data_IF_929515176468
#
_entry.id   IF_929515176468
#
_cell.length_a   1.000
_cell.length_b   1.000
_cell.length_c   1.000
_cell.angle_alpha   90.00
_cell.angle_beta   90.00
_cell.angle_gamma   90.00
#
_symmetry.space_group_name_H-M   'P 1'
#
loop_
_entity.id
_entity.type
_entity.pdbx_description
1 polymer ?
#
# COMPACT_ATOMS: atom_id res chain seq x y z
N UNK A 1 -57.22 65.50 10.21
CA UNK A 1 -56.37 66.16 11.48
C UNK A 1 -55.51 64.93 12.42
N UNK A 2 -54.69 64.24 12.53
CA UNK A 2 -53.66 64.67 12.80
C UNK A 2 -52.32 63.47 12.44
N UNK A 3 -51.15 63.80 11.52
CA UNK A 3 -50.02 63.26 11.76
C UNK A 3 -49.35 63.94 12.87
N UNK A 4 -48.05 63.12 13.36
CA UNK A 4 -46.76 63.36 13.21
C UNK A 4 -46.08 62.53 12.65
N UNK A 5 -45.33 62.08 11.81
CA UNK A 5 -43.90 61.22 11.40
C UNK A 5 -42.84 61.55 11.80
N UNK A 6 -42.18 60.80 12.73
CA UNK A 6 -40.81 61.00 12.94
C UNK A 6 -39.80 59.33 12.19
N UNK A 7 -39.01 59.98 11.30
CA UNK A 7 -37.89 59.28 10.30
C UNK A 7 -36.52 58.09 11.34
N UNK A 8 -36.42 57.44 11.26
CA UNK A 8 -35.43 56.72 11.37
C UNK A 8 -34.58 55.72 10.23
N UNK A 9 -34.09 56.41 9.18
CA UNK A 9 -33.04 55.37 8.03
C UNK A 9 -31.78 54.58 8.50
N UNK A 10 -31.55 53.80 7.78
CA UNK A 10 -30.06 53.47 7.57
C UNK A 10 -30.23 52.19 6.64
N UNK A 11 -29.30 52.05 5.25
CA UNK A 11 -29.07 50.94 4.35
C UNK A 11 -28.61 50.23 4.83
N UNK A 12 -29.01 48.79 3.89
CA UNK A 12 -27.57 47.85 3.85
C UNK A 12 -27.60 47.06 2.48
N UNK A 13 -27.26 47.41 1.73
CA UNK A 13 -27.26 46.31 0.56
C UNK A 13 -26.05 45.42 1.07
N UNK A 14 -26.17 43.99 1.06
CA UNK A 14 -25.30 43.14 0.81
C UNK A 14 -25.89 41.71 0.40
N UNK A 15 -25.38 41.88 -1.09
CA UNK A 15 -25.35 40.85 -2.10
C UNK A 15 -24.44 39.39 -1.15
N UNK A 16 -25.10 38.58 -0.96
CA UNK A 16 -24.82 37.22 -0.17
C UNK A 16 -24.83 36.10 -1.57
N UNK A 17 -23.52 36.62 -2.23
CA UNK A 17 -23.42 35.35 -3.33
C UNK A 17 -22.50 34.65 -2.51
N UNK A 18 -23.42 34.23 -1.40
CA UNK A 18 -22.70 32.87 -0.42
C UNK A 18 -22.17 31.25 -1.30
N UNK A 19 -21.32 31.61 -2.19
CA UNK A 19 -20.41 30.29 -2.84
C UNK A 19 -20.45 29.67 -2.10
N UNK A 20 -21.67 28.47 -2.26
CA UNK A 20 -21.70 27.17 -2.03
C UNK A 20 -20.02 26.19 -2.20
N UNK A 21 -19.67 26.56 -0.96
CA UNK A 21 -18.30 25.84 -0.91
C UNK A 21 -18.43 24.68 -1.29
N UNK A 22 -18.01 24.59 -3.00
CA UNK A 22 -17.67 23.17 -3.77
C UNK A 22 -16.51 22.97 -2.62
N UNK A 23 -16.24 21.89 -1.89
CA UNK A 23 -16.07 20.58 -1.12
C UNK A 23 -15.76 19.95 -2.75
N UNK A 24 -14.11 20.48 -2.83
CA UNK A 24 -13.70 19.56 -4.07
C UNK A 24 -13.81 18.47 -3.50
N UNK A 25 -14.25 17.44 -4.13
CA UNK A 25 -13.81 16.07 -3.46
C UNK A 25 -12.74 15.20 -4.59
N UNK A 26 -11.28 15.81 -3.46
CA UNK A 26 -10.39 15.79 -4.34
C UNK A 26 -10.03 14.18 -4.86
N UNK A 27 -10.34 14.06 -6.23
CA UNK A 27 -10.52 12.54 -6.85
C UNK A 27 -9.17 11.87 -6.27
N UNK A 28 -9.91 10.85 -6.14
CA UNK A 28 -8.80 9.43 -5.50
C UNK A 28 -8.03 9.12 -6.83
N UNK A 29 -7.03 9.70 -6.65
CA UNK A 29 -6.11 9.70 -7.99
C UNK A 29 -5.02 8.80 -7.73
N UNK A 30 -5.48 7.43 -8.86
CA UNK A 30 -4.73 6.43 -8.97
C UNK A 30 -3.33 6.61 -10.23
N UNK A 31 -2.40 6.25 -9.33
CA UNK A 31 -1.36 6.40 -9.84
C UNK A 31 -0.57 4.90 -10.31
N UNK A 32 -0.05 4.87 -11.78
CA UNK A 32 0.46 3.70 -12.43
C UNK A 32 1.81 3.03 -11.71
N UNK A 33 1.71 1.81 -11.20
CA UNK A 33 2.88 1.22 -10.21
C UNK A 33 3.06 1.22 -9.00
N UNK A 34 4.04 1.55 -8.28
CA UNK A 34 4.33 1.71 -7.09
C UNK A 34 5.06 2.47 -6.48
N UNK A 35 5.01 2.99 -5.10
CA UNK A 35 5.78 4.54 -4.97
C UNK A 35 7.32 4.44 -4.76
N UNK A 36 8.01 5.15 -5.37
CA UNK A 36 9.52 4.61 -5.18
C UNK A 36 9.97 4.21 -4.35
N UNK A 37 9.68 5.10 -3.19
CA UNK A 37 10.35 4.81 -1.93
C UNK A 37 9.80 3.16 -1.39
N UNK A 38 8.71 2.67 -2.02
CA UNK A 38 8.57 0.91 -1.52
C UNK A 38 9.22 0.19 -2.49
N UNK A 39 9.60 0.29 -3.26
CA UNK A 39 10.70 -0.63 -4.42
C UNK A 39 12.17 -1.04 -3.76
N UNK A 40 11.45 -2.40 -2.65
CA UNK A 40 12.67 -3.39 -2.75
C UNK A 40 12.43 -4.81 -2.29
N UNK A 41 12.49 -5.00 -1.75
CA UNK A 41 12.39 -6.23 -0.77
C UNK A 41 12.37 -6.21 1.10
N UNK A 42 11.44 -6.35 1.78
CA UNK A 42 10.98 -6.35 2.90
C UNK A 42 10.94 -7.34 3.50
N UNK A 43 11.21 -7.63 4.54
CA UNK A 43 11.32 -8.85 5.42
C UNK A 43 10.50 -9.08 6.71
N UNK A 44 9.53 -9.93 6.47
CA UNK A 44 9.12 -10.33 8.17
C UNK A 44 9.71 -11.17 8.76
N UNK A 45 10.85 -10.75 10.10
CA UNK A 45 10.91 -11.06 11.06
C UNK A 45 9.99 -12.18 11.77
N UNK A 46 9.50 -12.91 11.72
CA UNK A 46 9.04 -13.47 12.62
C UNK A 46 9.35 -14.82 13.19
N UNK A 47 8.47 -15.69 14.05
CA UNK A 47 9.14 -16.57 14.62
C UNK A 47 9.16 -17.81 14.30
N UNK A 48 9.97 -19.12 14.10
CA UNK A 48 9.68 -20.16 13.40
C UNK A 48 9.53 -20.44 11.99
N UNK A 49 8.75 -20.68 11.26
CA UNK A 49 8.60 -21.10 9.91
C UNK A 49 7.74 -19.82 9.35
N UNK A 50 7.50 -18.76 10.46
CA UNK A 50 6.44 -17.81 10.00
C UNK A 50 7.53 -16.78 9.57
N UNK A 51 8.21 -16.48 8.60
CA UNK A 51 9.57 -15.79 7.92
C UNK A 51 9.34 -15.69 6.46
N UNK A 52 8.92 -14.60 6.43
CA UNK A 52 8.48 -14.04 5.09
C UNK A 52 9.07 -13.30 3.94
N UNK A 53 8.93 -12.77 3.36
CA UNK A 53 9.38 -12.01 2.19
C UNK A 53 8.61 -11.15 1.39
N UNK A 54 8.84 -9.90 0.88
CA UNK A 54 7.63 -9.04 -0.23
C UNK A 54 8.80 -8.23 -0.66
N UNK A 55 8.52 -8.53 -2.19
CA UNK A 55 9.61 -7.34 -3.09
C UNK A 55 8.47 -6.84 -3.93
N UNK A 56 8.86 -5.26 -3.87
CA UNK A 56 7.96 -3.99 -4.75
C UNK A 56 9.10 -3.88 -5.81
N UNK A 57 8.17 -4.09 -7.23
CA UNK A 57 8.87 -3.71 -8.24
C UNK A 57 7.83 -2.48 -8.85
N UNK A 58 8.31 -2.14 -9.81
CA UNK A 58 7.50 -0.67 -10.36
C UNK A 58 6.55 -1.16 -10.97
N UNK A 59 5.79 -2.46 -11.02
CA UNK A 59 5.02 -2.48 -11.79
C UNK A 59 4.02 -3.95 -11.11
N UNK A 60 4.85 -4.69 -10.35
CA UNK A 60 4.65 -5.85 -10.02
C UNK A 60 5.24 -6.12 -8.55
N UNK A 61 4.31 -6.96 -7.58
CA UNK A 61 5.14 -7.41 -6.45
C UNK A 61 4.93 -9.09 -6.28
N UNK A 62 6.33 -9.56 -5.62
CA UNK A 62 6.55 -11.07 -5.46
C UNK A 62 6.65 -11.10 -4.50
N UNK A 63 6.01 -11.75 -3.11
CA UNK A 63 6.08 -12.81 -2.24
C UNK A 63 5.51 -13.85 -1.33
N UNK A 64 6.71 -14.47 -0.62
CA UNK A 64 6.53 -15.52 0.02
C UNK A 64 7.00 -15.77 1.20
N UNK A 65 7.13 -17.01 2.27
CA UNK A 65 7.55 -17.44 3.43
C UNK A 65 9.36 -17.73 2.81
N UNK A 66 10.13 -17.78 3.66
CA UNK A 66 10.76 -18.28 3.82
C UNK A 66 10.78 -19.77 4.42
N UNK A 67 11.82 -20.64 3.57
CA UNK A 67 12.32 -21.95 4.17
C UNK A 67 13.17 -22.64 4.72
N UNK A 68 13.29 -23.45 5.98
CA UNK A 68 14.64 -23.36 6.11
C UNK A 68 15.19 -24.58 6.04
N UNK A 69 16.55 -24.67 5.29
CA UNK A 69 17.69 -26.29 5.52
C UNK A 69 17.97 -26.11 6.62
N UNK A 70 17.56 -27.41 7.00
CA UNK A 70 17.91 -28.00 8.36
C UNK A 70 19.40 -28.36 8.37
N UNK A 71 20.26 -28.67 7.22
CA UNK A 71 21.69 -29.04 7.12
C UNK A 71 22.37 -27.83 7.50
N UNK A 72 22.18 -26.76 7.08
CA UNK A 72 23.31 -25.37 7.18
C UNK A 72 22.08 -24.72 8.35
N UNK A 73 20.83 -24.78 8.48
CA UNK A 73 20.44 -23.70 9.58
C UNK A 73 20.26 -22.48 8.55
N UNK A 74 20.30 -22.27 7.59
CA UNK A 74 19.92 -20.65 7.10
C UNK A 74 18.52 -21.07 6.24
N UNK A 75 18.36 -19.98 6.43
CA UNK A 75 16.15 -19.66 5.59
C UNK A 75 16.94 -19.49 3.85
N UNK A 76 16.37 -19.84 3.43
CA UNK A 76 15.88 -19.54 1.88
C UNK A 76 14.36 -19.26 0.98
N UNK A 77 14.37 -18.27 -0.18
CA UNK A 77 13.01 -17.94 -0.04
C UNK A 77 12.31 -18.90 -1.16
N UNK A 78 11.20 -19.53 -0.71
CA UNK A 78 10.43 -19.69 -1.90
C UNK A 78 10.28 -19.51 -2.65
N UNK A 79 9.44 -19.77 -3.87
CA UNK A 79 9.05 -19.59 -4.70
C UNK A 79 7.52 -17.87 -4.73
N UNK A 80 7.99 -16.98 -4.94
CA UNK A 80 7.13 -15.78 -4.98
C UNK A 80 5.72 -15.27 -5.80
N UNK A 81 4.88 -15.31 -5.02
CA UNK A 81 3.24 -15.00 -6.03
C UNK A 81 3.50 -13.82 -5.34
N UNK A 82 2.51 -12.71 -5.82
CA UNK A 82 1.61 -11.85 -6.26
C UNK A 82 1.03 -10.70 -7.17
N UNK A 83 1.46 -9.64 -7.26
CA UNK A 83 0.43 -8.70 -7.96
C UNK A 83 1.00 -8.12 -9.52
N UNK A 84 0.54 -7.96 -10.28
CA UNK A 84 1.04 -7.51 -11.57
C UNK A 84 0.00 -5.99 -12.12
N UNK A 85 0.70 -5.56 -12.60
CA UNK A 85 -0.44 -4.35 -13.14
C UNK A 85 -0.45 -3.28 -11.66
N UNK A 86 0.55 -3.34 -10.87
CA UNK A 86 -0.15 -3.38 -9.96
C UNK A 86 -0.19 -1.18 -9.57
N UNK A 87 -0.95 -0.48 -9.53
CA UNK A 87 -1.24 0.86 -9.07
C UNK A 87 -1.32 1.30 -7.79
N UNK A 88 -1.75 2.47 -7.35
CA UNK A 88 -1.12 3.13 -5.81
C UNK A 88 -2.08 4.39 -5.92
N UNK A 89 -2.25 4.22 -4.53
CA UNK A 89 -3.20 5.93 -4.31
C UNK A 89 -2.17 6.08 -2.88
N UNK A 90 -2.33 7.49 -3.15
CA UNK A 90 -1.79 8.21 -2.05
C UNK A 90 -2.69 8.78 -1.06
N UNK A 91 -2.11 7.80 0.21
CA UNK A 91 -3.60 8.64 1.21
C UNK A 91 -2.52 9.08 2.45
N UNK A 92 -1.73 10.34 2.09
CA UNK A 92 -1.12 11.14 3.12
C UNK A 92 -0.62 10.11 4.38
N UNK A 93 0.46 11.43 4.74
CA UNK A 93 1.36 10.08 5.94
C UNK A 93 2.00 8.95 5.86
N UNK A 94 2.49 9.03 4.41
CA UNK A 94 3.26 7.39 4.39
C UNK A 94 2.12 6.74 3.94
N UNK A 95 1.05 6.45 4.33
CA UNK A 95 -0.27 5.39 4.20
C UNK A 95 -0.39 5.55 2.38
N UNK A 96 -0.34 4.47 1.52
CA UNK A 96 -1.22 4.04 0.43
C UNK A 96 -1.77 2.97 0.01
N UNK A 97 -2.26 2.65 -0.43
CA UNK A 97 -3.63 1.84 -0.80
C UNK A 97 -3.09 1.08 -2.43
N UNK A 98 -3.00 0.24 -2.72
CA UNK A 98 -2.18 -1.04 -3.67
C UNK A 98 -3.56 -1.64 -4.33
N UNK A 99 -3.32 -1.73 -5.64
CA UNK A 99 -4.29 -2.67 -6.24
C UNK A 99 -3.34 -3.22 -6.96
N UNK A 100 -4.18 -4.53 -7.50
CA UNK A 100 -3.59 -5.19 -8.78
C UNK A 100 -3.70 -6.40 -8.88
N UNK A 101 -3.65 -7.28 -10.00
CA UNK A 101 -4.12 -8.43 -10.42
C UNK A 101 -3.07 -9.60 -9.62
N UNK A 102 -3.87 -10.56 -9.49
CA UNK A 102 -2.84 -11.40 -8.53
C UNK A 102 -1.97 -12.63 -10.37
N UNK A 103 -1.32 -13.00 -9.93
CA UNK A 103 -0.55 -13.60 -10.75
C UNK A 103 0.33 -14.73 -9.94
N UNK A 104 0.52 -15.93 -10.90
CA UNK A 104 1.72 -16.35 -10.31
C UNK A 104 2.86 -17.09 -11.82
N UNK A 105 4.26 -17.07 -10.87
CA UNK A 105 5.42 -17.36 -11.65
C UNK A 105 4.82 -17.98 -12.42
N UNK A 106 5.62 -18.16 -13.83
CA UNK A 106 6.01 -19.51 -14.81
C UNK A 106 6.17 -20.77 -13.98
N UNK A 107 5.67 -21.95 -14.23
CA UNK A 107 5.98 -23.46 -13.61
C UNK A 107 5.70 -23.55 -12.31
N UNK A 108 4.87 -22.39 -11.43
CA UNK A 108 4.34 -22.59 -10.43
C UNK A 108 3.29 -23.81 -10.17
N UNK A 109 3.11 -24.79 -9.20
CA UNK A 109 2.20 -25.40 -9.14
C UNK A 109 0.77 -24.89 -8.65
N UNK A 110 1.05 -23.48 -7.84
CA UNK A 110 -0.32 -22.56 -7.65
C UNK A 110 -0.74 -21.55 -9.12
N UNK A 111 -2.08 -22.04 -9.35
CA UNK A 111 -2.36 -20.63 -10.67
C UNK A 111 -3.27 -20.17 -9.86
N UNK A 112 -3.06 -19.08 -10.13
CA UNK A 112 -4.24 -17.59 -9.63
C UNK A 112 -4.72 -17.06 -11.04
N UNK A 113 -6.03 -16.89 -10.69
CA UNK A 113 -7.38 -16.78 -12.08
C UNK A 113 -7.23 -15.21 -12.36
N UNK A 114 -6.34 -14.69 -11.47
CA UNK A 114 -6.09 -13.17 -11.67
C UNK A 114 -6.96 -12.24 -10.99
N UNK A 115 -7.58 -12.80 -9.93
CA UNK A 115 -8.42 -11.66 -8.90
C UNK A 115 -7.68 -10.23 -8.66
N UNK A 116 -8.64 -9.18 -8.69
CA UNK A 116 -7.86 -7.77 -8.69
C UNK A 116 -8.22 -7.59 -7.38
N UNK A 117 -6.94 -7.55 -6.20
CA UNK A 117 -6.70 -7.52 -4.87
C UNK A 117 -6.31 -6.06 -4.63
N UNK A 118 -6.83 -5.20 -3.44
CA UNK A 118 -6.42 -4.28 -2.76
C UNK A 118 -6.13 -4.15 -1.36
N UNK A 119 -4.66 -3.57 -1.01
CA UNK A 119 -4.79 -3.44 0.84
C UNK A 119 -3.76 -1.99 0.89
N UNK A 120 -4.06 -1.57 1.62
CA UNK A 120 -3.50 -0.72 2.48
C UNK A 120 -2.15 -1.30 3.55
N UNK A 121 -0.98 0.40 3.21
CA UNK A 121 -0.22 -0.45 3.65
C UNK A 121 0.82 1.29 4.43
N UNK A 122 1.67 1.40 5.27
CA UNK A 122 2.17 2.67 5.72
C UNK A 122 3.66 2.27 5.73
N UNK A 123 4.44 2.93 5.09
CA UNK A 123 5.46 3.24 4.76
C UNK A 123 6.23 3.99 5.28
N UNK A 124 7.76 3.34 6.25
CA UNK A 124 8.56 4.38 6.83
C UNK A 124 10.22 4.43 6.11
N UNK A 125 11.11 4.59 6.42
CA UNK A 125 12.34 4.72 6.26
C UNK A 125 12.97 3.15 6.07
N UNK A 126 12.69 2.63 7.47
CA UNK A 126 13.40 1.48 7.58
C UNK A 126 11.70 0.01 7.86
N UNK A 127 10.57 0.29 7.85
CA UNK A 127 9.84 0.02 8.37
C UNK A 127 8.40 -0.33 7.21
N UNK A 128 7.75 -1.56 6.82
CA UNK A 128 6.74 -1.36 5.91
C UNK A 128 5.62 -1.84 6.98
N UNK A 129 4.55 -1.41 7.06
CA UNK A 129 3.50 -1.89 7.82
C UNK A 129 2.38 -2.44 6.90
N UNK A 130 1.58 -3.52 6.98
CA UNK A 130 0.47 -3.90 6.39
C UNK A 130 -0.81 -3.52 7.75
N UNK A 131 -1.70 -3.08 6.94
CA UNK A 131 -2.95 -3.24 8.12
C UNK A 131 -3.84 -4.31 8.13
N UNK A 132 -3.79 -5.32 7.27
CA UNK A 132 -3.89 -6.66 7.29
C UNK A 132 -2.90 -7.62 7.21
N UNK A 133 -3.05 -8.78 7.75
CA UNK A 133 -1.87 -10.07 7.93
C UNK A 133 -0.90 -9.75 8.49
N UNK A 134 0.31 -10.46 8.01
CA UNK A 134 1.88 -10.24 8.29
C UNK A 134 2.10 -8.48 8.56
N UNK A 135 1.83 -8.00 10.00
CA UNK A 135 2.03 -6.89 9.98
C UNK A 135 3.10 -6.04 10.01
N UNK A 136 4.33 -6.39 10.51
CA UNK A 136 5.66 -5.77 10.39
C UNK A 136 6.61 -6.24 9.85
N UNK A 137 7.07 -5.51 8.60
CA UNK A 137 7.93 -5.88 7.74
C UNK A 137 9.59 -4.87 7.88
N UNK A 138 10.52 -5.68 7.92
CA UNK A 138 11.72 -4.50 8.13
C UNK A 138 12.57 -4.73 6.79
N UNK A 139 13.62 -3.82 6.62
CA UNK A 139 14.54 -3.49 5.67
C UNK A 139 15.42 -4.87 5.47
N UNK A 140 16.05 -5.79 6.28
CA UNK A 140 16.87 -6.67 7.01
C UNK A 140 15.97 -7.98 7.67
N UNK A 141 16.77 -8.91 7.13
CA UNK A 141 16.62 -10.28 7.95
C UNK A 141 17.52 -10.43 9.46
N UNK A 142 16.97 -10.86 10.23
CA UNK A 142 17.47 -11.10 11.58
C UNK A 142 17.97 -12.62 11.45
N UNK A 143 18.04 -13.23 10.71
CA UNK A 143 17.86 -14.43 10.64
C UNK A 143 19.40 -14.95 9.40
N UNK A 144 19.59 -15.97 9.70
CA UNK A 144 20.84 -16.18 8.66
C UNK A 144 20.18 -16.64 7.13
N UNK A 145 20.57 -16.16 6.04
CA UNK A 145 19.90 -16.29 4.72
C UNK A 145 20.78 -17.25 3.79
N UNK A 146 20.35 -17.90 3.11
CA UNK A 146 21.10 -18.20 1.96
C UNK A 146 20.44 -18.27 0.67
N UNK A 147 20.94 -18.36 -0.70
CA UNK A 147 20.32 -18.28 -1.93
C UNK A 147 19.45 -19.72 -1.86
N UNK A 148 18.49 -19.46 -3.15
CA UNK A 148 17.72 -20.61 -2.93
C UNK A 148 18.22 -21.89 -3.62
N UNK A 149 17.95 -23.07 -3.22
CA UNK A 149 18.50 -24.22 -3.78
C UNK A 149 18.50 -24.25 -5.57
N UNK A 150 19.35 -24.50 -6.43
CA UNK A 150 18.90 -25.02 -7.23
C UNK A 150 18.06 -25.92 -7.75
N UNK A 151 16.56 -25.95 -8.57
CA UNK A 151 15.48 -26.55 -8.51
C UNK A 151 14.36 -26.69 -8.06
N UNK A 152 14.43 -25.44 -7.04
CA UNK A 152 13.45 -24.80 -6.30
C UNK A 152 13.27 -22.94 -6.74
N UNK A 153 14.18 -22.28 -7.59
CA UNK A 153 13.91 -21.33 -8.31
C UNK A 153 12.91 -20.88 -9.06
#
# INVERSE_FOLDING_TARGET
MKKPIFLLSLAAITLGLGATSLTSAQAATWHRGTPKALRRTWIYNGHGDNKAYITYGKSISTGNLFALDEASHHYYRLPGYGLKKLKYQSLGHHVYRLSGIQYSPKDSQVQFDGQRLSYKLKLTKNHLHFYKGYRNYDRHAKFATMKTPKGLE
#
